data_IF_381694806929
#
_entry.id   IF_381694806929
#
_cell.length_a   1.000
_cell.length_b   1.000
_cell.length_c   1.000
_cell.angle_alpha   90.00
_cell.angle_beta   90.00
_cell.angle_gamma   90.00
#
_symmetry.space_group_name_H-M   'P 1'
#
loop_
_entity.id
_entity.type
_entity.pdbx_description
1 polymer ?
#
# COMPACT_ATOMS: atom_id res chain seq x y z
N UNK A 1 21.98 -59.69 -32.19
CA UNK A 1 20.89 -60.01 -31.50
C UNK A 1 21.52 -59.51 -30.18
N UNK A 2 20.64 -57.95 -30.13
CA UNK A 2 19.47 -57.30 -30.04
C UNK A 2 18.51 -57.65 -28.53
N UNK A 3 19.09 -57.10 -27.77
CA UNK A 3 18.34 -56.69 -26.39
C UNK A 3 17.51 -55.49 -26.57
N UNK A 4 16.37 -55.89 -26.57
CA UNK A 4 15.38 -54.55 -26.94
C UNK A 4 15.17 -54.01 -25.32
N UNK A 5 15.51 -52.49 -25.63
CA UNK A 5 14.85 -51.81 -25.09
C UNK A 5 13.60 -51.54 -24.97
N UNK A 6 12.97 -52.20 -24.33
CA UNK A 6 11.42 -52.05 -23.65
C UNK A 6 11.24 -50.79 -22.92
N UNK A 7 10.97 -49.60 -23.63
CA UNK A 7 10.91 -48.42 -22.94
C UNK A 7 9.50 -48.56 -22.61
N UNK A 8 9.00 -49.13 -20.92
CA UNK A 8 7.63 -48.98 -20.74
C UNK A 8 7.26 -47.70 -20.67
N UNK A 9 5.88 -47.21 -21.33
CA UNK A 9 5.29 -45.84 -20.90
C UNK A 9 5.17 -45.39 -20.00
N UNK A 10 5.76 -44.26 -19.26
CA UNK A 10 5.62 -43.54 -17.70
C UNK A 10 4.16 -43.61 -17.77
N UNK A 11 3.40 -43.96 -16.73
CA UNK A 11 2.24 -44.34 -16.22
C UNK A 11 1.49 -42.49 -16.74
N UNK A 12 0.64 -42.54 -17.62
CA UNK A 12 0.05 -41.10 -17.46
C UNK A 12 -0.92 -40.95 -16.54
N UNK A 13 -0.99 -39.97 -15.62
CA UNK A 13 -1.43 -39.86 -14.69
C UNK A 13 -2.63 -39.13 -15.19
N UNK A 14 -4.09 -40.42 -14.77
CA UNK A 14 -5.27 -39.44 -15.00
C UNK A 14 -5.92 -38.95 -14.33
N UNK A 15 -4.76 -38.07 -13.48
CA UNK A 15 -6.06 -37.56 -12.35
C UNK A 15 -6.53 -36.27 -13.18
N UNK A 16 -7.60 -35.91 -12.80
CA UNK A 16 -8.24 -34.55 -13.47
C UNK A 16 -7.58 -33.13 -13.06
N UNK A 17 -7.56 -32.86 -14.27
CA UNK A 17 -7.01 -30.78 -14.48
C UNK A 17 -8.34 -30.00 -13.53
N UNK A 18 -9.67 -30.91 -13.77
CA UNK A 18 -10.72 -29.90 -12.69
C UNK A 18 -10.51 -29.71 -11.59
N UNK A 19 -10.38 -28.93 -10.72
CA UNK A 19 -10.84 -28.65 -9.32
C UNK A 19 -12.02 -29.43 -8.76
N UNK A 20 -11.98 -30.70 -9.09
CA UNK A 20 -12.98 -31.79 -7.98
C UNK A 20 -12.40 -31.63 -6.72
N UNK A 21 -12.41 -30.92 -6.26
CA UNK A 21 -11.96 -31.26 -4.42
C UNK A 21 -13.06 -30.71 -3.81
N UNK A 22 -14.07 -31.35 -3.14
CA UNK A 22 -14.92 -30.98 -2.36
C UNK A 22 -14.60 -30.83 -0.99
N UNK A 23 -13.71 -29.66 -1.25
CA UNK A 23 -13.11 -29.63 0.26
C UNK A 23 -13.76 -28.88 0.59
N UNK A 24 -14.75 -28.90 2.07
CA UNK A 24 -15.83 -28.28 2.46
C UNK A 24 -15.34 -27.61 3.79
N UNK A 25 -14.06 -28.23 4.17
CA UNK A 25 -13.37 -27.22 4.77
C UNK A 25 -12.42 -26.08 4.80
N UNK A 26 -12.19 -26.28 3.35
CA UNK A 26 -11.79 -24.69 2.48
C UNK A 26 -12.96 -23.51 2.19
N UNK A 27 -14.32 -24.52 1.79
CA UNK A 27 -15.30 -23.42 1.66
C UNK A 27 -15.74 -22.78 3.04
N UNK A 28 -15.78 -23.57 4.01
CA UNK A 28 -16.06 -23.28 5.53
C UNK A 28 -15.01 -21.95 6.44
N UNK A 29 -14.11 -22.36 5.82
CA UNK A 29 -12.66 -21.19 6.08
C UNK A 29 -12.31 -20.15 5.18
N UNK A 30 -12.94 -20.00 4.07
CA UNK A 30 -13.29 -19.09 3.11
C UNK A 30 -14.72 -18.10 3.60
N UNK A 31 -15.62 -18.92 3.99
CA UNK A 31 -17.09 -18.33 4.32
C UNK A 31 -16.46 -17.66 5.41
N UNK A 32 -15.46 -18.11 6.53
CA UNK A 32 -15.52 -17.28 7.62
C UNK A 32 -14.56 -16.13 7.68
N UNK A 33 -13.55 -16.06 6.86
CA UNK A 33 -12.84 -14.83 6.20
C UNK A 33 -13.50 -13.91 5.39
N UNK A 34 -14.38 -14.08 4.91
CA UNK A 34 -15.36 -13.44 3.89
C UNK A 34 -16.36 -12.65 5.55
N UNK A 35 -16.71 -13.45 6.19
CA UNK A 35 -17.73 -12.88 7.19
C UNK A 35 -16.47 -11.58 8.46
N UNK A 36 -15.62 -11.93 8.15
CA UNK A 36 -14.78 -11.07 9.05
C UNK A 36 -13.95 -9.87 7.80
N UNK A 37 -14.62 -10.00 6.90
CA UNK A 37 -14.05 -9.36 6.11
C UNK A 37 -13.88 -7.51 6.69
N UNK A 38 -13.21 -6.85 6.78
CA UNK A 38 -13.06 -4.95 6.81
C UNK A 38 -13.79 -4.31 5.69
N UNK A 39 -14.54 -3.35 6.23
CA UNK A 39 -14.80 -2.46 5.57
C UNK A 39 -13.70 -1.72 4.32
N UNK A 40 -14.65 -1.17 3.35
CA UNK A 40 -13.37 -0.71 2.30
C UNK A 40 -12.53 0.72 2.78
N UNK A 41 -13.54 1.24 3.87
CA UNK A 41 -13.18 2.57 4.30
C UNK A 41 -12.23 2.04 5.53
N UNK A 42 -12.43 1.87 6.46
CA UNK A 42 -11.44 1.08 7.70
C UNK A 42 -10.04 0.49 6.96
N UNK A 43 -10.15 -0.40 5.51
CA UNK A 43 -8.44 -0.46 4.91
C UNK A 43 -8.08 0.85 4.71
N UNK A 44 -8.83 1.69 4.21
CA UNK A 44 -8.53 3.25 4.02
C UNK A 44 -8.09 3.71 4.98
N UNK A 45 -8.21 3.83 6.13
CA UNK A 45 -8.20 4.86 7.01
C UNK A 45 -6.86 4.42 7.68
N UNK A 46 -6.80 2.56 7.62
CA UNK A 46 -5.56 2.15 8.30
C UNK A 46 -4.49 2.49 6.81
N UNK A 47 -4.60 2.94 5.98
CA UNK A 47 -3.40 3.29 4.88
C UNK A 47 -3.30 1.54 4.46
N UNK A 48 -3.77 0.84 4.22
CA UNK A 48 -3.50 -0.74 3.42
C UNK A 48 -4.18 -0.93 2.34
N UNK A 49 -5.41 0.13 1.76
CA UNK A 49 -5.21 0.35 0.39
C UNK A 49 -5.55 1.75 0.48
N UNK A 50 -5.16 2.03 -0.97
CA UNK A 50 -5.21 3.63 -1.13
C UNK A 50 -6.60 4.05 -1.39
N UNK A 51 -6.54 5.76 -0.86
CA UNK A 51 -8.06 6.06 -0.68
C UNK A 51 -8.54 6.45 -2.07
N UNK A 52 -9.50 5.67 -2.72
CA UNK A 52 -10.20 5.29 -3.51
C UNK A 52 -11.21 6.72 -3.69
N UNK A 53 -11.04 7.83 -3.43
CA UNK A 53 -11.25 9.21 -3.81
C UNK A 53 -11.70 8.99 -4.99
N UNK A 54 -13.11 9.52 -5.28
CA UNK A 54 -13.96 9.75 -6.56
C UNK A 54 -12.87 10.96 -7.46
N UNK A 55 -12.01 11.61 -7.22
CA UNK A 55 -11.18 12.53 -7.47
C UNK A 55 -9.92 12.13 -7.66
N UNK A 56 -9.45 10.80 -7.59
CA UNK A 56 -8.47 9.91 -8.27
C UNK A 56 -8.73 9.27 -9.12
N UNK A 57 -8.83 9.93 -10.12
CA UNK A 57 -8.93 8.79 -11.74
C UNK A 57 -7.72 8.17 -12.15
N UNK A 58 -6.68 7.97 -11.44
CA UNK A 58 -5.64 7.08 -11.82
C UNK A 58 -5.58 5.58 -11.39
N UNK A 59 -5.25 5.05 -12.72
CA UNK A 59 -5.36 3.81 -13.12
C UNK A 59 -4.74 3.01 -11.37
N UNK A 60 -5.34 1.74 -10.97
CA UNK A 60 -4.35 1.07 -9.97
C UNK A 60 -3.03 0.77 -9.95
N UNK A 61 -2.51 1.02 -11.44
CA UNK A 61 -0.93 0.04 -11.94
C UNK A 61 -0.68 1.85 -11.88
N UNK A 62 -1.09 2.88 -12.00
CA UNK A 62 -0.49 4.51 -11.80
C UNK A 62 -0.28 4.84 -9.84
N UNK A 63 -0.78 4.20 -9.74
CA UNK A 63 -1.00 4.81 -8.28
C UNK A 63 0.57 5.01 -7.51
N UNK A 64 1.33 4.28 -8.27
CA UNK A 64 2.73 3.99 -7.57
C UNK A 64 3.31 5.68 -7.88
N UNK A 65 3.65 5.69 -9.47
CA UNK A 65 3.91 6.67 -9.82
C UNK A 65 3.41 8.43 -9.15
N UNK A 66 2.05 8.02 -9.02
CA UNK A 66 1.33 9.39 -8.61
C UNK A 66 2.06 9.39 -7.02
N UNK A 67 2.08 8.60 -6.43
CA UNK A 67 2.64 8.49 -4.98
C UNK A 67 4.14 9.44 -5.08
N UNK A 68 4.68 8.97 -6.00
CA UNK A 68 6.24 9.42 -6.22
C UNK A 68 6.46 10.31 -6.45
N UNK A 69 5.73 10.82 -7.44
CA UNK A 69 5.32 12.45 -8.10
C UNK A 69 4.83 13.26 -6.95
N UNK A 70 4.07 12.61 -6.42
CA UNK A 70 3.06 13.90 -4.95
C UNK A 70 4.79 14.08 -4.16
N UNK A 71 5.70 12.94 -3.95
CA UNK A 71 7.04 13.12 -2.87
C UNK A 71 7.47 14.14 -2.68
N UNK A 72 8.20 14.05 -4.41
CA UNK A 72 8.87 14.34 -5.32
C UNK A 72 8.57 16.42 -5.05
N UNK A 73 7.33 16.81 -5.41
CA UNK A 73 6.59 18.08 -5.17
C UNK A 73 5.98 18.13 -4.03
N UNK A 74 6.50 17.77 -2.75
CA UNK A 74 6.50 17.63 -1.58
C UNK A 74 8.26 17.97 -1.01
N UNK A 75 9.09 17.53 -2.12
CA UNK A 75 10.45 17.57 -1.01
C UNK A 75 11.07 18.73 -1.96
N UNK A 76 10.47 19.46 -2.84
CA UNK A 76 10.50 20.33 -3.76
C UNK A 76 10.41 21.75 -2.86
N UNK A 77 9.24 21.92 -2.97
CA UNK A 77 8.32 22.46 -1.80
C UNK A 77 8.82 22.73 -0.31
N UNK A 78 9.07 22.03 -0.08
CA UNK A 78 9.83 21.82 1.04
C UNK A 78 11.12 22.58 1.22
N UNK A 79 12.30 21.84 0.03
CA UNK A 79 13.58 22.95 0.02
C UNK A 79 13.36 24.37 -0.12
N UNK A 80 12.18 24.70 -1.13
CA UNK A 80 11.92 26.10 -1.20
C UNK A 80 11.69 26.83 0.02
N UNK A 81 10.68 26.21 0.92
CA UNK A 81 10.59 26.86 2.33
C UNK A 81 11.70 26.77 2.81
N UNK A 82 12.58 26.00 3.21
CA UNK A 82 13.64 25.95 4.07
C UNK A 82 14.59 27.01 3.64
N UNK A 83 14.90 27.12 2.07
CA UNK A 83 15.49 27.84 1.67
C UNK A 83 15.38 29.90 1.57
N UNK A 84 14.32 29.93 2.20
CA UNK A 84 13.43 31.08 2.59
C UNK A 84 13.03 31.19 3.89
N UNK A 85 13.78 30.55 5.06
CA UNK A 85 13.12 30.05 6.13
C UNK A 85 13.23 31.69 6.89
N UNK A 86 12.59 32.73 7.54
CA UNK A 86 12.73 33.48 7.97
C UNK A 86 13.62 33.39 9.46
N UNK A 87 14.48 34.67 9.66
CA UNK A 87 15.10 34.48 10.79
C UNK A 87 14.51 34.39 12.37
N UNK A 88 14.98 34.02 13.14
CA UNK A 88 13.49 34.52 14.51
C UNK A 88 13.59 35.83 14.99
N UNK A 89 14.80 36.77 14.63
CA UNK A 89 14.31 37.96 15.13
C UNK A 89 13.18 38.58 14.09
N UNK A 90 13.39 38.21 12.72
CA UNK A 90 11.79 39.04 11.91
C UNK A 90 10.64 38.03 12.40
N UNK A 91 10.44 36.32 12.83
CA UNK A 91 9.55 36.20 13.60
C UNK A 91 9.40 36.41 15.24
N UNK A 92 10.09 37.40 15.64
CA UNK A 92 10.19 37.94 16.69
C UNK A 92 9.35 39.11 16.88
N UNK A 93 9.44 40.46 15.67
CA UNK A 93 8.95 41.11 15.17
C UNK A 93 7.47 40.89 14.68
N UNK A 94 7.11 39.70 13.53
CA UNK A 94 6.11 39.75 13.28
C UNK A 94 5.28 39.38 15.07
N UNK A 95 5.37 38.95 15.58
CA UNK A 95 5.09 38.19 16.97
C UNK A 95 4.61 36.97 17.00
N UNK A 96 4.93 36.36 16.02
CA UNK A 96 5.17 34.82 16.18
C UNK A 96 5.94 34.14 17.04
N UNK A 97 7.43 34.82 17.50
CA UNK A 97 8.00 34.24 18.62
C UNK A 97 8.08 35.22 19.84
N UNK A 98 8.10 34.39 20.75
CA UNK A 98 8.42 35.62 22.13
C UNK A 98 9.91 35.87 21.68
N UNK A 99 10.19 36.65 22.57
CA UNK A 99 11.41 37.09 22.72
C UNK A 99 12.50 36.22 23.87
N UNK A 100 11.43 35.61 24.94
CA UNK A 100 12.13 34.92 26.08
C UNK A 100 11.56 33.21 25.98
N UNK A 101 12.20 32.35 25.59
CA UNK A 101 11.87 30.87 25.55
C UNK A 101 11.11 30.60 27.43
N UNK A 102 11.15 31.35 28.49
CA UNK A 102 11.21 30.93 29.46
C UNK A 102 9.85 31.75 29.82
N UNK A 103 9.33 32.48 29.18
CA UNK A 103 7.97 33.80 29.49
C UNK A 103 6.76 32.84 29.83
N UNK A 104 6.38 32.25 29.18
CA UNK A 104 5.22 31.67 28.97
C UNK A 104 4.43 30.47 29.31
N UNK A 105 4.05 30.91 30.99
CA UNK A 105 2.58 30.00 31.84
C UNK A 105 3.09 30.68 32.99
N UNK A 106 2.05 31.46 33.44
CA UNK A 106 1.71 31.70 34.75
C UNK A 106 -0.30 31.63 34.65
#
# INVERSE_FOLDING_TARGET
MSDNVEETPRLVDETPISPIRPDRERKNSLENHLAHRPERAELVDSARIPDPQPSSTAAPGLLAHQKELQKHMLEDKLNDKISHRPAPEELIKDGVLLNDPRAEKK
#
